data_IF_252323344190
#
_entry.id   IF_252323344190
#
_cell.length_a   1.000
_cell.length_b   1.000
_cell.length_c   1.000
_cell.angle_alpha   90.00
_cell.angle_beta   90.00
_cell.angle_gamma   90.00
#
_symmetry.space_group_name_H-M   'P 1'
#
loop_
_entity.id
_entity.type
_entity.pdbx_description
1 polymer ?
#
# COMPACT_ATOMS: atom_id res chain seq x y z
N UNK A 1 17.11 5.24 -8.02
CA UNK A 1 16.44 5.46 -6.66
C UNK A 1 14.85 4.96 -7.04
N UNK A 2 14.23 3.88 -6.64
CA UNK A 2 13.07 3.19 -7.25
C UNK A 2 11.45 4.79 -7.38
N UNK A 3 10.76 3.97 -8.69
CA UNK A 3 9.65 4.92 -8.35
C UNK A 3 8.60 4.45 -8.52
N UNK A 4 7.19 5.25 -7.28
CA UNK A 4 6.56 4.49 -7.48
C UNK A 4 5.13 4.92 -8.14
N UNK A 5 4.13 3.86 -8.45
CA UNK A 5 2.91 4.26 -8.85
C UNK A 5 1.94 3.42 -8.05
N UNK A 6 1.20 4.85 -7.60
CA UNK A 6 -0.07 4.16 -6.78
C UNK A 6 -1.29 4.53 -7.54
N UNK A 7 -2.66 2.83 -6.84
CA UNK A 7 -3.28 2.97 -8.04
C UNK A 7 -4.11 2.77 -6.79
N UNK A 8 -4.96 4.22 -7.06
CA UNK A 8 -6.17 4.12 -5.90
C UNK A 8 -7.73 3.77 -6.88
N UNK A 9 -8.81 4.54 -5.81
CA UNK A 9 -10.17 4.61 -6.07
C UNK A 9 -10.52 3.51 -5.54
N UNK A 10 -12.31 3.83 -5.71
CA UNK A 10 -13.69 3.26 -4.70
C UNK A 10 -13.45 1.74 -4.97
N UNK A 11 -13.44 1.00 -3.33
CA UNK A 11 -13.62 -0.38 -3.30
C UNK A 11 -14.43 -1.13 -4.36
N UNK A 12 -13.80 -2.18 -4.98
CA UNK A 12 -14.79 -3.06 -5.67
C UNK A 12 -14.33 -2.78 -7.51
N UNK A 13 -13.75 -1.35 -7.73
CA UNK A 13 -13.66 -1.23 -9.12
C UNK A 13 -12.59 -1.83 -9.78
N UNK A 14 -12.04 -3.04 -8.98
CA UNK A 14 -10.93 -4.04 -9.63
C UNK A 14 -9.32 -3.47 -9.65
N UNK A 15 -8.94 -2.54 -8.60
CA UNK A 15 -7.90 -2.18 -8.42
C UNK A 15 -6.61 -3.35 -8.13
N UNK A 16 -6.54 -3.96 -7.50
CA UNK A 16 -6.13 -5.26 -7.14
C UNK A 16 -5.72 -5.96 -8.72
N UNK A 17 -6.49 -5.98 -9.19
CA UNK A 17 -6.11 -7.23 -10.60
C UNK A 17 -5.19 -6.29 -11.39
N UNK A 18 -5.61 -5.05 -11.52
CA UNK A 18 -4.82 -4.38 -12.42
C UNK A 18 -3.57 -4.10 -11.65
N UNK A 19 -3.46 -3.72 -10.57
CA UNK A 19 -2.30 -3.79 -10.07
C UNK A 19 -1.04 -4.63 -9.59
N UNK A 20 -1.79 -6.22 -9.79
CA UNK A 20 -1.26 -7.10 -9.81
C UNK A 20 -0.36 -7.44 -11.08
N UNK A 21 -1.11 -7.14 -12.37
CA UNK A 21 -0.98 -7.70 -13.28
C UNK A 21 -0.10 -6.15 -14.12
N UNK A 22 -0.25 -4.90 -13.33
CA UNK A 22 0.58 -4.03 -14.09
C UNK A 22 2.75 -4.30 -13.16
N UNK A 23 2.71 -5.16 -12.22
CA UNK A 23 3.40 -5.50 -11.05
C UNK A 23 3.97 -6.44 -12.12
N UNK A 24 3.22 -7.77 -12.70
CA UNK A 24 3.87 -8.56 -13.17
C UNK A 24 5.02 -8.20 -14.59
N UNK A 25 3.86 -6.63 -15.39
CA UNK A 25 4.58 -6.82 -16.64
C UNK A 25 5.75 -5.86 -16.35
N UNK A 26 6.04 -5.02 -15.52
CA UNK A 26 7.26 -3.95 -15.32
C UNK A 26 8.29 -5.12 -14.00
N UNK A 27 7.73 -5.99 -13.69
CA UNK A 27 8.93 -6.86 -13.00
C UNK A 27 9.06 -5.97 -11.76
N UNK A 28 8.05 -6.05 -11.15
CA UNK A 28 7.61 -4.73 -10.36
C UNK A 28 7.72 -5.20 -8.84
N UNK A 29 7.76 -5.02 -7.51
CA UNK A 29 7.45 -5.02 -6.11
C UNK A 29 5.64 -4.57 -6.03
N UNK A 30 4.72 -5.20 -6.02
CA UNK A 30 3.82 -5.25 -5.55
C UNK A 30 3.69 -4.69 -3.99
N UNK A 31 2.68 -3.85 -3.69
CA UNK A 31 2.54 -3.43 -1.80
C UNK A 31 1.01 -3.48 -2.07
N UNK A 32 0.17 -4.09 -1.34
CA UNK A 32 -1.16 -3.90 -0.81
C UNK A 32 -0.63 -2.87 0.67
N UNK A 33 -1.23 -1.71 0.65
CA UNK A 33 -1.08 -0.93 1.89
C UNK A 33 -1.99 -1.04 3.44
N UNK A 34 -2.79 -1.69 3.07
CA UNK A 34 -3.74 -1.81 4.23
C UNK A 34 -2.85 -3.30 5.19
N UNK A 35 -2.67 -3.99 4.00
CA UNK A 35 -1.78 -5.82 4.44
C UNK A 35 -0.75 -5.07 4.97
N UNK A 36 0.33 -4.59 4.53
CA UNK A 36 1.38 -3.70 4.35
C UNK A 36 1.49 -3.15 6.14
N UNK A 37 0.57 -2.24 6.43
CA UNK A 37 -0.11 -1.74 7.68
C UNK A 37 0.07 -2.37 8.63
N UNK A 38 -0.87 -4.00 8.69
CA UNK A 38 -1.44 -4.86 9.47
C UNK A 38 -0.48 -5.17 9.62
N UNK A 39 0.39 -6.22 8.95
CA UNK A 39 1.67 -6.98 8.97
C UNK A 39 2.88 -6.21 9.70
N UNK A 40 3.55 -5.09 9.65
CA UNK A 40 4.47 -4.29 10.09
C UNK A 40 3.64 -3.48 11.55
N UNK A 41 2.51 -3.98 11.71
CA UNK A 41 2.23 -3.27 13.23
C UNK A 41 2.12 -1.55 13.11
N UNK A 42 1.96 -1.12 12.10
CA UNK A 42 1.82 0.25 11.80
C UNK A 42 0.14 0.75 11.88
N UNK A 43 -0.05 0.48 13.31
CA UNK A 43 -1.09 0.72 13.88
C UNK A 43 -0.90 1.59 14.80
N UNK A 44 -2.30 2.29 15.64
CA UNK A 44 -2.64 2.72 17.02
C UNK A 44 -3.35 2.20 18.18
N UNK A 45 -4.65 2.04 17.09
CA UNK A 45 -5.86 0.72 18.14
C UNK A 45 -6.72 0.40 16.70
N UNK A 46 -7.10 -0.58 17.16
CA UNK A 46 -8.48 -0.95 16.73
C UNK A 46 -9.79 -0.84 17.14
N UNK A 47 -10.10 -0.20 16.18
CA UNK A 47 -12.00 0.32 16.32
C UNK A 47 -12.50 -0.46 16.27
N UNK A 48 -13.02 -0.92 17.41
CA UNK A 48 -14.26 -2.05 17.45
C UNK A 48 -15.83 -2.00 16.66
N UNK A 49 -16.03 -0.25 16.48
CA UNK A 49 -17.32 -0.21 16.24
C UNK A 49 -17.76 -0.28 14.40
N UNK A 50 -15.90 0.20 13.67
CA UNK A 50 -15.66 0.39 12.68
C UNK A 50 -15.10 -0.75 12.06
N UNK A 51 -15.05 -1.86 13.29
CA UNK A 51 -14.07 -3.07 13.09
C UNK A 51 -12.97 -3.09 12.03
N UNK A 52 -12.01 -2.11 12.33
CA UNK A 52 -10.98 -1.70 11.60
C UNK A 52 -9.60 -1.09 11.97
N UNK A 53 -8.37 -1.18 11.80
CA UNK A 53 -7.40 -0.36 12.42
C UNK A 53 -7.46 0.76 12.36
N UNK A 54 -6.87 1.66 13.46
CA UNK A 54 -6.50 2.96 13.07
C UNK A 54 -5.38 2.98 12.69
N UNK A 55 -5.10 3.85 11.17
CA UNK A 55 -3.55 3.24 10.87
C UNK A 55 -2.62 4.33 11.76
N UNK A 56 -1.16 4.15 12.02
CA UNK A 56 -0.26 5.23 12.20
C UNK A 56 0.24 5.72 10.79
N UNK A 57 0.13 6.64 10.20
CA UNK A 57 -0.11 7.24 9.40
C UNK A 57 1.47 8.16 8.94
N UNK A 58 2.24 8.38 9.64
CA UNK A 58 3.74 8.74 10.05
C UNK A 58 4.33 7.43 9.74
N UNK A 59 3.97 6.38 10.60
CA UNK A 59 4.66 4.70 10.70
C UNK A 59 4.85 4.70 9.03
N UNK A 60 3.64 4.36 8.63
CA UNK A 60 3.52 4.00 7.14
C UNK A 60 4.50 4.75 6.34
N UNK A 61 4.11 6.65 6.21
CA UNK A 61 4.89 6.73 5.20
C UNK A 61 6.49 6.65 5.25
N UNK A 62 6.68 6.75 6.48
CA UNK A 62 8.48 6.13 6.74
C UNK A 62 8.58 5.09 6.04
N UNK A 63 7.86 3.80 6.24
CA UNK A 63 8.31 2.21 5.74
C UNK A 63 8.16 2.75 4.64
N UNK A 64 6.96 3.06 3.83
CA UNK A 64 6.67 2.47 2.41
C UNK A 64 7.88 3.98 1.21
N UNK A 65 8.09 4.81 2.38
CA UNK A 65 9.33 5.50 1.61
C UNK A 65 10.68 4.74 1.29
N UNK A 66 11.06 3.72 2.47
CA UNK A 66 12.07 2.83 2.71
C UNK A 66 11.93 1.99 1.83
N UNK A 67 10.97 1.64 1.79
CA UNK A 67 10.37 0.42 0.78
C UNK A 67 11.03 0.58 -0.79
N UNK A 68 10.04 2.29 -0.99
CA UNK A 68 10.48 2.85 -2.87
C UNK A 68 11.89 2.99 -2.80
N UNK A 69 12.56 3.72 -1.68
CA UNK A 69 13.87 4.35 -1.86
C UNK A 69 15.21 2.71 -2.01
N UNK A 70 15.00 1.80 -1.15
CA UNK A 70 15.90 0.60 -1.06
C UNK A 70 15.81 0.32 -2.41
N UNK A 71 14.47 0.11 -3.15
CA UNK A 71 14.13 -0.63 -4.19
C UNK A 71 14.51 -0.25 -5.70
N UNK A 72 15.41 -0.96 -6.75
CA UNK A 72 15.61 -0.27 -7.75
C UNK A 72 14.83 -0.25 -8.81
N UNK A 73 13.61 -0.50 -8.73
CA UNK A 73 13.06 -0.47 -9.77
C UNK A 73 11.37 0.31 -9.69
N UNK A 74 10.25 -0.37 -9.60
CA UNK A 74 9.00 0.13 -9.72
C UNK A 74 8.37 -0.52 -8.65
N UNK A 75 7.48 0.20 -7.49
CA UNK A 75 6.69 -0.17 -6.67
C UNK A 75 5.71 0.21 -6.73
N UNK A 76 4.76 -1.03 -6.99
CA UNK A 76 3.05 -0.81 -7.59
C UNK A 76 2.16 -0.50 -5.65
N UNK A 77 1.99 0.46 -5.11
CA UNK A 77 1.29 0.85 -4.52
C UNK A 77 -0.33 0.65 -4.30
N UNK A 78 -1.07 -0.39 -3.98
CA UNK A 78 -2.33 -0.34 -3.93
C UNK A 78 -3.08 0.67 -2.69
N UNK A 79 -4.32 1.00 -3.05
CA UNK A 79 -4.76 1.61 -1.60
C UNK A 79 -6.22 1.90 -1.71
N UNK A 80 -6.99 1.17 -0.77
CA UNK A 80 -8.41 1.72 -1.00
C UNK A 80 -8.42 3.06 0.00
N UNK A 81 -7.85 3.44 0.66
CA UNK A 81 -7.58 5.11 1.26
C UNK A 81 -7.82 6.08 0.29
N UNK A 82 -9.32 6.05 -0.18
CA UNK A 82 -9.77 7.57 -1.12
C UNK A 82 -9.76 8.93 -0.14
N UNK A 83 -8.81 9.54 -0.47
CA UNK A 83 -8.28 10.84 0.59
C UNK A 83 -7.64 10.68 1.85
#
# INVERSE_FOLDING_TARGET
MGKAIVISGTPGVGKTRISLRLASLLNAKYVNLSDFAIERKLYQYFDVERSSYVIDEEGLRREISNVIKSYGGYVIIDSHYGD
#
